data_IF_650237024048
#
_entry.id   IF_650237024048
#
_cell.length_a   1.000
_cell.length_b   1.000
_cell.length_c   1.000
_cell.angle_alpha   90.00
_cell.angle_beta   90.00
_cell.angle_gamma   90.00
#
_symmetry.space_group_name_H-M   'P 1'
#
loop_
_entity.id
_entity.type
_entity.pdbx_description
1 polymer ?
#
# COMPACT_ATOMS: atom_id res chain seq x y z
N UNK A 1 -43.30 -62.04 111.91
CA UNK A 1 -44.62 -61.65 111.67
C UNK A 1 -45.35 -61.91 110.59
N UNK A 2 -46.35 -62.65 110.72
CA UNK A 2 -47.00 -63.65 109.26
C UNK A 2 -47.88 -62.14 108.49
N UNK A 3 -48.08 -62.11 106.88
CA UNK A 3 -49.10 -62.28 106.79
C UNK A 3 -48.83 -62.72 104.68
N UNK A 4 -49.50 -63.30 104.29
CA UNK A 4 -49.13 -63.84 102.68
C UNK A 4 -50.15 -63.26 101.44
N UNK A 5 -49.87 -63.64 100.77
CA UNK A 5 -51.55 -63.44 99.87
C UNK A 5 -50.45 -63.64 98.19
N UNK A 6 -50.27 -64.49 97.79
CA UNK A 6 -51.31 -65.57 96.89
C UNK A 6 -51.47 -65.71 95.68
N UNK A 7 -50.63 -65.77 95.02
CA UNK A 7 -50.96 -67.05 93.36
C UNK A 7 -51.44 -66.01 92.50
N UNK A 8 -50.69 -66.18 91.10
CA UNK A 8 -51.57 -65.97 89.91
C UNK A 8 -50.35 -66.75 88.83
N UNK A 9 -50.54 -67.93 88.61
CA UNK A 9 -50.07 -68.96 87.97
C UNK A 9 -49.49 -68.81 86.74
N UNK A 10 -47.76 -69.24 86.91
CA UNK A 10 -47.47 -69.60 86.09
C UNK A 10 -48.20 -71.46 84.93
N UNK A 11 -49.06 -70.76 84.28
CA UNK A 11 -49.16 -71.50 82.99
C UNK A 11 -48.10 -71.58 82.08
N UNK A 12 -48.38 -73.06 81.71
CA UNK A 12 -47.34 -73.17 80.42
C UNK A 12 -48.14 -71.96 79.42
N UNK A 13 -47.31 -72.02 78.43
CA UNK A 13 -47.97 -70.89 77.14
C UNK A 13 -49.38 -71.84 77.19
N UNK A 14 -50.65 -71.92 76.97
CA UNK A 14 -51.70 -72.32 75.91
C UNK A 14 -51.43 -72.63 74.71
N UNK A 15 -52.18 -73.85 74.29
CA UNK A 15 -51.97 -73.76 72.59
C UNK A 15 -52.47 -72.40 72.19
N UNK A 16 -53.50 -71.68 72.45
CA UNK A 16 -54.23 -70.14 72.26
C UNK A 16 -52.95 -68.84 72.35
N UNK A 17 -52.00 -69.01 72.96
CA UNK A 17 -50.75 -68.37 73.22
C UNK A 17 -49.82 -68.30 71.81
N UNK A 18 -49.31 -69.73 71.68
CA UNK A 18 -48.39 -69.87 70.55
C UNK A 18 -49.28 -69.57 69.30
N UNK A 19 -50.76 -70.25 68.91
CA UNK A 19 -51.25 -69.51 67.75
C UNK A 19 -51.52 -67.95 67.78
N UNK A 20 -51.25 -67.55 68.97
CA UNK A 20 -51.51 -66.17 68.44
C UNK A 20 -50.10 -65.47 68.33
N UNK A 21 -49.22 -66.33 68.41
CA UNK A 21 -48.10 -65.43 68.17
C UNK A 21 -47.82 -65.97 66.46
N UNK A 22 -47.55 -67.05 66.13
CA UNK A 22 -48.12 -68.04 64.97
C UNK A 22 -48.70 -66.45 63.93
N UNK A 23 -49.98 -66.41 64.30
CA UNK A 23 -50.89 -65.48 63.69
C UNK A 23 -50.51 -63.95 63.06
N UNK A 24 -49.55 -63.71 64.47
CA UNK A 24 -48.75 -62.12 64.47
C UNK A 24 -47.64 -62.19 63.92
N UNK A 25 -46.99 -63.70 63.73
CA UNK A 25 -45.78 -64.18 62.59
C UNK A 25 -46.34 -63.67 61.59
N UNK A 26 -47.27 -64.46 60.75
CA UNK A 26 -47.99 -64.39 59.93
C UNK A 26 -48.59 -63.15 59.47
N UNK A 27 -48.59 -62.33 60.01
CA UNK A 27 -49.15 -60.98 59.79
C UNK A 27 -48.15 -60.22 59.84
N UNK A 28 -47.08 -60.47 60.42
CA UNK A 28 -45.46 -59.35 60.17
C UNK A 28 -44.87 -59.93 58.95
N UNK A 29 -45.20 -61.28 58.73
CA UNK A 29 -44.54 -61.70 57.23
C UNK A 29 -45.61 -61.07 56.36
N UNK A 30 -46.80 -60.80 56.32
CA UNK A 30 -48.24 -60.56 55.41
C UNK A 30 -47.59 -58.87 54.71
N UNK A 31 -47.11 -58.11 56.28
CA UNK A 31 -47.25 -56.50 56.18
C UNK A 31 -45.26 -56.35 56.04
N UNK A 32 -44.54 -56.72 56.11
CA UNK A 32 -42.81 -56.59 55.91
C UNK A 32 -42.99 -56.46 54.14
N UNK A 33 -43.27 -57.37 53.45
CA UNK A 33 -42.87 -57.09 51.90
C UNK A 33 -43.64 -56.02 51.59
N UNK A 34 -44.79 -55.11 51.86
CA UNK A 34 -45.45 -54.00 51.82
C UNK A 34 -44.54 -52.74 52.31
N UNK A 35 -44.69 -52.82 53.65
CA UNK A 35 -43.68 -51.80 54.45
C UNK A 35 -42.47 -51.77 53.86
N UNK A 36 -41.30 -52.87 52.96
CA UNK A 36 -40.45 -52.60 52.41
C UNK A 36 -40.49 -51.73 51.08
N UNK A 37 -41.43 -52.46 50.42
CA UNK A 37 -41.48 -51.55 49.25
C UNK A 37 -41.68 -50.00 49.50
N UNK A 38 -42.58 -49.65 50.68
CA UNK A 38 -42.64 -48.31 51.25
C UNK A 38 -41.68 -47.73 51.50
N UNK A 39 -40.88 -48.44 52.30
CA UNK A 39 -39.45 -47.74 52.65
C UNK A 39 -38.39 -47.34 51.28
N UNK A 40 -38.46 -48.27 50.50
CA UNK A 40 -37.76 -48.03 49.38
C UNK A 40 -38.18 -47.24 48.52
N UNK A 41 -39.26 -47.13 48.17
CA UNK A 41 -39.71 -46.22 47.16
C UNK A 41 -39.44 -44.72 47.20
N UNK A 42 -38.94 -44.25 48.20
CA UNK A 42 -38.41 -42.86 48.34
C UNK A 42 -37.32 -42.59 47.85
N UNK A 43 -36.55 -43.14 47.62
CA UNK A 43 -34.94 -43.69 47.16
C UNK A 43 -35.06 -44.36 45.66
N UNK A 44 -35.96 -45.02 45.05
CA UNK A 44 -36.15 -45.18 43.97
C UNK A 44 -36.45 -44.40 43.11
N UNK A 45 -37.53 -43.90 43.86
CA UNK A 45 -38.20 -42.55 43.20
C UNK A 45 -37.25 -41.20 42.93
N UNK A 46 -36.34 -41.15 44.10
CA UNK A 46 -35.23 -40.10 43.70
C UNK A 46 -34.47 -40.34 42.87
N UNK A 47 -33.82 -41.40 42.99
CA UNK A 47 -33.07 -42.31 41.68
C UNK A 47 -33.70 -42.30 40.54
N UNK A 48 -34.79 -42.59 40.28
CA UNK A 48 -35.03 -42.17 38.84
C UNK A 48 -34.95 -40.43 38.38
N UNK A 49 -35.76 -39.81 39.35
CA UNK A 49 -35.83 -38.69 39.02
C UNK A 49 -34.31 -37.88 38.91
N UNK A 50 -33.10 -37.99 39.47
CA UNK A 50 -31.73 -38.02 39.06
C UNK A 50 -31.57 -38.51 37.67
N UNK A 51 -31.76 -39.73 37.47
CA UNK A 51 -31.59 -40.21 35.94
C UNK A 51 -32.38 -39.65 34.91
N UNK A 52 -33.29 -39.10 34.96
CA UNK A 52 -34.40 -38.23 34.36
C UNK A 52 -33.44 -36.81 33.99
N UNK A 53 -33.31 -35.94 34.75
CA UNK A 53 -32.19 -34.72 35.12
C UNK A 53 -31.13 -35.37 34.41
N UNK A 54 -30.46 -36.26 35.01
CA UNK A 54 -28.73 -36.69 33.75
C UNK A 54 -28.99 -36.73 32.56
N UNK A 55 -30.14 -37.61 32.11
CA UNK A 55 -30.86 -37.70 30.79
C UNK A 55 -30.66 -36.12 30.09
N UNK A 56 -31.97 -35.24 30.68
CA UNK A 56 -31.89 -34.11 30.22
C UNK A 56 -30.69 -33.27 30.30
N UNK A 57 -30.20 -33.15 31.13
CA UNK A 57 -28.66 -32.44 31.06
C UNK A 57 -27.41 -33.31 30.11
N UNK A 58 -27.66 -34.01 29.79
CA UNK A 58 -27.03 -35.06 28.42
C UNK A 58 -27.80 -34.60 27.02
N UNK A 59 -28.65 -34.14 26.86
CA UNK A 59 -29.33 -33.91 25.49
C UNK A 59 -28.95 -32.67 25.63
N UNK A 60 -29.17 -31.44 26.43
CA UNK A 60 -28.46 -29.89 26.22
C UNK A 60 -27.02 -30.16 26.29
N UNK A 61 -26.36 -30.60 26.91
CA UNK A 61 -24.63 -30.09 26.55
C UNK A 61 -24.71 -31.10 24.90
N UNK A 62 -25.49 -32.48 24.56
CA UNK A 62 -25.20 -32.54 23.16
C UNK A 62 -25.63 -31.33 21.90
N UNK A 63 -26.72 -30.47 22.65
CA UNK A 63 -27.42 -29.81 20.96
C UNK A 63 -26.46 -28.55 21.15
N UNK A 64 -25.97 -28.59 22.63
CA UNK A 64 -24.87 -27.08 22.89
C UNK A 64 -23.08 -27.92 21.87
N UNK A 65 -23.24 -29.06 21.69
CA UNK A 65 -21.62 -29.59 21.24
C UNK A 65 -22.29 -29.06 19.40
N UNK A 66 -23.12 -29.43 19.17
CA UNK A 66 -23.63 -29.20 17.80
C UNK A 66 -23.66 -27.78 17.30
N UNK A 67 -24.05 -26.93 18.44
CA UNK A 67 -24.21 -25.69 17.89
C UNK A 67 -23.03 -24.78 18.28
N UNK A 68 -21.82 -25.57 18.83
CA UNK A 68 -20.45 -25.03 18.53
C UNK A 68 -19.96 -25.48 17.37
N UNK A 69 -20.07 -26.38 17.26
CA UNK A 69 -19.48 -27.09 15.90
C UNK A 69 -19.80 -26.52 14.23
N UNK A 70 -21.43 -25.68 14.27
CA UNK A 70 -21.73 -25.45 13.28
C UNK A 70 -21.05 -24.03 13.39
N UNK A 71 -21.06 -23.31 14.60
CA UNK A 71 -20.50 -22.25 14.69
C UNK A 71 -18.70 -21.46 14.40
N UNK A 72 -18.01 -23.05 14.88
CA UNK A 72 -16.42 -23.06 14.47
C UNK A 72 -16.51 -23.15 12.72
N UNK A 73 -17.56 -24.60 12.12
CA UNK A 73 -17.53 -24.34 10.73
C UNK A 73 -17.82 -22.85 9.74
N UNK A 74 -18.72 -22.29 10.53
CA UNK A 74 -19.35 -21.10 10.02
C UNK A 74 -18.17 -19.95 9.92
N UNK A 75 -17.46 -19.91 11.12
CA UNK A 75 -16.00 -19.03 11.04
C UNK A 75 -15.25 -19.32 10.16
N UNK A 76 -14.90 -20.59 10.24
CA UNK A 76 -13.63 -20.87 9.14
C UNK A 76 -14.34 -20.02 7.83
N UNK A 77 -15.46 -20.75 7.55
CA UNK A 77 -15.91 -20.52 6.24
C UNK A 77 -15.95 -19.07 6.12
N UNK A 78 -16.27 -18.08 7.15
CA UNK A 78 -16.50 -16.47 6.96
C UNK A 78 -14.58 -16.00 6.97
N UNK A 79 -13.82 -16.80 7.59
CA UNK A 79 -12.51 -16.27 7.64
C UNK A 79 -11.94 -16.45 6.24
N UNK A 80 -12.25 -17.67 5.64
CA UNK A 80 -11.89 -17.83 4.65
C UNK A 80 -12.03 -17.31 3.44
N UNK A 81 -13.38 -16.73 3.61
CA UNK A 81 -14.21 -15.81 2.45
C UNK A 81 -13.33 -14.61 2.83
N UNK A 82 -13.23 -13.66 4.01
CA UNK A 82 -12.55 -12.72 4.18
C UNK A 82 -11.68 -12.78 3.52
N UNK A 83 -10.35 -13.49 4.23
CA UNK A 83 -8.89 -13.77 3.27
C UNK A 83 -8.41 -13.46 2.00
N UNK A 84 -9.70 -14.70 1.51
CA UNK A 84 -9.41 -14.57 -0.45
C UNK A 84 -9.87 -13.33 -1.02
N UNK A 85 -10.99 -12.54 -0.07
CA UNK A 85 -11.44 -11.39 -1.01
C UNK A 85 -10.44 -10.30 -0.80
N UNK A 86 -9.53 -10.25 0.61
CA UNK A 86 -9.09 -9.29 0.72
C UNK A 86 -7.60 -9.50 0.90
N UNK A 87 -7.25 -10.33 0.84
CA UNK A 87 -5.85 -10.94 0.86
C UNK A 87 -5.23 -11.69 -0.23
N UNK A 88 -3.71 -10.90 -0.61
CA UNK A 88 -3.21 -12.41 -1.63
C UNK A 88 -2.08 -12.84 -1.34
N UNK A 89 -1.79 -13.66 -2.10
CA UNK A 89 -1.00 -14.85 -1.70
C UNK A 89 0.35 -14.01 -1.66
N UNK A 90 2.03 -14.82 -0.96
CA UNK A 90 2.85 -13.95 -0.77
C UNK A 90 3.60 -13.87 -2.21
N UNK A 91 3.19 -15.26 -2.94
CA UNK A 91 3.71 -14.98 -4.37
C UNK A 91 3.11 -14.10 -5.38
N UNK A 92 1.95 -14.06 -4.90
CA UNK A 92 1.53 -12.73 -6.41
C UNK A 92 2.04 -11.68 -5.60
N UNK A 93 2.13 -11.11 -4.19
CA UNK A 93 2.66 -9.65 -4.05
C UNK A 93 4.04 -9.91 -5.00
N UNK A 94 4.48 -10.89 -4.33
CA UNK A 94 6.15 -10.70 -5.12
C UNK A 94 6.38 -10.77 -6.74
N UNK A 95 5.30 -11.39 -7.41
CA UNK A 95 4.80 -10.95 -8.52
C UNK A 95 5.05 -9.75 -9.00
N UNK A 96 3.81 -9.19 -8.24
CA UNK A 96 3.59 -7.66 -8.33
C UNK A 96 4.49 -6.82 -8.15
N UNK A 97 5.58 -7.06 -7.16
CA UNK A 97 7.00 -6.03 -6.58
C UNK A 97 7.84 -6.52 -7.90
N UNK A 98 8.53 -7.61 -8.30
CA UNK A 98 9.14 -8.30 -9.75
C UNK A 98 8.57 -7.58 -10.69
N UNK A 99 7.40 -7.04 -10.91
CA UNK A 99 6.70 -6.13 -12.57
C UNK A 99 5.06 -5.50 -11.77
N UNK A 100 6.12 -4.51 -11.65
CA UNK A 100 4.99 -3.55 -10.76
C UNK A 100 3.70 -2.90 -12.26
N UNK A 101 2.63 -3.21 -12.04
CA UNK A 101 1.80 -2.80 -13.69
C UNK A 101 1.76 -1.09 -13.48
N UNK A 102 1.29 -0.32 -14.80
CA UNK A 102 1.27 0.70 -14.54
C UNK A 102 0.45 1.34 -13.50
N UNK A 103 0.93 2.40 -13.10
CA UNK A 103 0.30 3.32 -12.14
C UNK A 103 -0.58 4.44 -12.35
N UNK A 104 -2.10 3.98 -12.65
CA UNK A 104 -2.90 5.11 -13.08
C UNK A 104 -3.08 6.05 -11.92
N UNK A 105 -3.20 7.13 -11.71
CA UNK A 105 -3.30 8.14 -11.31
C UNK A 105 -4.21 8.99 -11.64
N UNK A 106 -5.29 9.11 -11.14
CA UNK A 106 -6.23 10.34 -11.58
C UNK A 106 -6.49 11.75 -11.11
N UNK A 107 -5.31 11.74 -10.08
CA UNK A 107 -5.64 12.71 -8.95
C UNK A 107 -4.06 13.59 -9.26
N UNK A 108 -3.42 14.07 -8.30
CA UNK A 108 -1.79 14.94 -7.78
C UNK A 108 -1.08 13.63 -7.04
N UNK A 109 0.07 13.23 -8.13
CA UNK A 109 0.86 12.31 -7.60
C UNK A 109 2.12 13.10 -6.84
N UNK A 110 2.22 13.15 -5.14
CA UNK A 110 3.35 13.97 -4.88
C UNK A 110 4.23 13.05 -3.86
N UNK A 111 5.41 13.82 -3.86
CA UNK A 111 6.13 12.74 -3.06
C UNK A 111 7.59 13.55 -2.86
N UNK A 112 8.91 13.67 -2.11
CA UNK A 112 10.10 14.18 -1.64
C UNK A 112 10.93 13.44 -3.12
N UNK A 113 10.88 12.38 -3.90
CA UNK A 113 11.00 12.07 -5.20
C UNK A 113 10.68 11.89 -6.15
N UNK A 114 10.91 12.11 -7.11
CA UNK A 114 10.72 10.79 -8.28
C UNK A 114 11.69 10.89 -9.43
N UNK A 115 11.32 9.40 -9.66
CA UNK A 115 12.95 8.90 -10.81
C UNK A 115 12.46 8.92 -11.79
N UNK A 116 12.77 9.09 -13.23
CA UNK A 116 12.15 8.94 -14.46
C UNK A 116 13.20 8.48 -15.24
N UNK A 117 14.36 6.78 -15.57
CA UNK A 117 15.48 6.74 -15.82
C UNK A 117 15.16 6.46 -17.27
N UNK A 118 13.70 6.63 -17.81
CA UNK A 118 13.85 6.60 -19.35
C UNK A 118 13.35 8.19 -19.96
N UNK A 119 13.01 9.02 -19.09
CA UNK A 119 12.32 10.24 -19.62
C UNK A 119 10.58 10.16 -18.95
N UNK A 120 10.52 11.18 -19.56
CA UNK A 120 8.82 11.66 -19.28
C UNK A 120 7.96 11.87 -20.38
N UNK A 121 7.31 10.87 -20.75
CA UNK A 121 6.52 11.00 -21.62
C UNK A 121 5.15 12.23 -21.64
N UNK A 122 4.75 13.26 -21.86
CA UNK A 122 3.85 13.87 -21.63
C UNK A 122 3.33 14.09 -22.39
N UNK A 123 2.11 14.28 -23.38
CA UNK A 123 1.06 14.23 -24.66
C UNK A 123 0.63 15.46 -24.61
N UNK A 124 0.41 15.73 -23.45
CA UNK A 124 -0.43 16.99 -23.24
C UNK A 124 0.27 18.77 -23.37
N UNK A 125 1.63 18.25 -23.71
CA UNK A 125 2.58 19.45 -23.53
C UNK A 125 2.22 20.25 -24.68
N UNK A 126 2.51 19.08 -25.50
CA UNK A 126 2.52 19.87 -26.66
C UNK A 126 1.12 20.01 -27.58
N UNK A 127 -0.33 20.01 -27.33
CA UNK A 127 -1.03 20.56 -27.16
C UNK A 127 -1.96 21.66 -26.04
N UNK A 128 -1.34 21.68 -25.02
CA UNK A 128 -2.21 22.22 -23.95
C UNK A 128 -1.68 23.62 -23.70
N UNK A 129 -2.37 25.05 -23.93
CA UNK A 129 -2.09 26.27 -24.12
C UNK A 129 -2.17 27.03 -23.03
N UNK A 130 -0.58 27.41 -23.15
CA UNK A 130 -0.37 27.86 -21.17
C UNK A 130 -0.59 29.55 -21.03
N UNK A 131 -1.59 30.28 -22.06
CA UNK A 131 -1.80 31.72 -22.83
C UNK A 131 -3.11 32.23 -21.25
N UNK A 132 -3.36 31.44 -20.33
CA UNK A 132 -4.61 31.84 -19.44
C UNK A 132 -4.01 32.62 -18.10
N UNK A 133 -2.73 33.44 -18.57
CA UNK A 133 -2.52 34.42 -17.13
C UNK A 133 -1.57 33.72 -16.02
N UNK A 134 -0.21 34.77 -15.80
CA UNK A 134 0.63 34.07 -15.14
C UNK A 134 2.23 34.39 -15.58
N UNK A 135 3.00 34.54 -14.75
CA UNK A 135 4.57 34.49 -15.48
C UNK A 135 5.11 33.41 -15.95
N UNK A 136 5.97 33.61 -17.04
CA UNK A 136 6.76 31.97 -17.30
C UNK A 136 8.11 32.46 -16.82
N UNK A 137 8.65 30.83 -16.69
CA UNK A 137 10.02 30.34 -16.73
C UNK A 137 10.86 29.30 -18.26
N UNK A 138 11.88 30.16 -18.34
CA UNK A 138 12.47 28.80 -19.11
C UNK A 138 12.75 27.90 -18.43
N UNK A 139 12.98 26.66 -18.49
CA UNK A 139 12.99 25.56 -17.79
C UNK A 139 14.43 24.94 -18.62
N UNK A 140 15.08 24.68 -17.80
CA UNK A 140 16.53 23.84 -17.81
C UNK A 140 16.91 22.29 -17.47
N UNK A 141 17.75 21.73 -17.81
CA UNK A 141 17.73 20.18 -17.16
C UNK A 141 19.51 20.31 -16.95
N UNK A 142 19.58 20.34 -15.32
CA UNK A 142 21.26 20.22 -15.00
C UNK A 142 21.29 18.65 -15.08
N UNK A 143 22.41 18.75 -14.80
CA UNK A 143 23.56 17.74 -14.84
C UNK A 143 23.42 16.49 -14.28
N UNK A 144 22.62 16.48 -13.35
CA UNK A 144 22.10 15.39 -12.40
C UNK A 144 20.32 14.91 -12.85
N UNK A 145 19.81 15.73 -13.96
CA UNK A 145 18.54 15.16 -14.37
C UNK A 145 17.27 16.09 -13.77
N UNK A 146 18.16 16.82 -12.44
CA UNK A 146 16.55 17.72 -12.03
C UNK A 146 16.51 18.89 -13.04
N UNK A 147 14.77 18.98 -13.43
CA UNK A 147 14.33 19.89 -13.75
C UNK A 147 14.45 21.62 -13.12
N UNK A 148 14.28 22.64 -13.92
CA UNK A 148 14.68 23.87 -12.83
C UNK A 148 15.19 25.00 -14.06
N UNK A 149 14.86 26.04 -13.11
CA UNK A 149 15.16 27.51 -13.73
C UNK A 149 16.55 27.87 -13.45
N UNK A 150 17.30 29.32 -14.00
CA UNK A 150 18.85 29.84 -13.90
C UNK A 150 18.37 31.46 -13.70
N UNK A 151 18.31 31.65 -12.41
CA UNK A 151 18.18 33.43 -12.08
C UNK A 151 19.36 34.17 -12.99
N UNK A 152 19.01 35.48 -13.04
CA UNK A 152 19.84 36.41 -13.87
C UNK A 152 20.10 37.33 -12.59
N UNK A 153 19.34 37.57 -11.74
CA UNK A 153 19.73 38.28 -10.39
C UNK A 153 21.08 38.57 -9.75
N UNK A 154 21.69 40.07 -9.89
CA UNK A 154 23.09 39.83 -9.14
C UNK A 154 23.32 39.34 -8.20
N UNK A 155 21.99 38.94 -7.27
CA UNK A 155 22.72 38.73 -5.65
C UNK A 155 22.57 36.84 -5.84
N UNK A 156 22.55 36.16 -7.20
CA UNK A 156 22.92 34.46 -7.38
C UNK A 156 24.00 35.06 -8.72
N UNK A 157 24.94 36.22 -8.43
CA UNK A 157 26.15 35.68 -9.54
C UNK A 157 27.15 36.47 -8.34
N UNK A 158 28.51 36.22 -8.51
CA UNK A 158 29.59 36.93 -8.16
C UNK A 158 30.59 37.05 -9.47
N UNK A 159 31.79 38.01 -8.79
CA UNK A 159 32.88 37.94 -9.55
C UNK A 159 32.79 38.74 -10.89
N UNK A 160 31.43 39.85 -10.74
CA UNK A 160 30.88 40.31 -11.94
C UNK A 160 31.69 41.49 -12.54
N UNK A 161 32.25 41.14 -13.62
CA UNK A 161 33.72 41.87 -14.40
C UNK A 161 32.75 42.32 -16.05
N UNK A 162 33.06 43.47 -16.65
CA UNK A 162 32.99 43.53 -17.85
C UNK A 162 33.61 42.67 -18.68
N UNK A 163 32.55 41.71 -19.86
CA UNK A 163 33.25 40.80 -20.58
C UNK A 163 33.18 41.77 -21.94
N UNK A 164 34.48 41.32 -22.84
CA UNK A 164 34.85 42.01 -23.98
C UNK A 164 34.53 40.60 -24.84
N UNK A 165 34.39 40.56 -26.15
CA UNK A 165 33.93 39.62 -26.83
C UNK A 165 34.49 40.49 -28.34
N UNK A 166 34.88 39.75 -29.23
CA UNK A 166 35.50 39.64 -30.47
C UNK A 166 34.26 40.25 -31.28
N UNK A 167 33.53 40.96 -31.87
CA UNK A 167 32.71 41.03 -32.76
C UNK A 167 33.25 40.25 -34.02
N UNK A 168 34.02 40.09 -34.11
CA UNK A 168 34.09 39.02 -35.62
C UNK A 168 33.79 37.83 -35.48
N UNK A 169 33.67 37.38 -33.81
CA UNK A 169 33.34 35.63 -33.79
C UNK A 169 31.73 35.41 -34.24
N UNK A 170 30.98 36.66 -34.04
CA UNK A 170 29.75 36.40 -34.44
C UNK A 170 29.32 36.46 -36.07
N UNK A 171 30.68 36.69 -36.98
CA UNK A 171 30.81 36.75 -38.50
C UNK A 171 31.45 35.57 -38.39
N UNK A 172 31.97 34.86 -37.69
CA UNK A 172 32.92 33.68 -37.92
C UNK A 172 31.99 32.11 -37.88
N UNK A 173 30.82 32.39 -37.08
CA UNK A 173 29.78 31.87 -37.35
C UNK A 173 28.94 31.13 -38.60
N UNK A 174 28.69 29.86 -39.00
CA UNK A 174 28.47 29.59 -40.26
C UNK A 174 26.75 29.08 -39.77
N UNK A 175 25.93 29.52 -40.34
CA UNK A 175 24.93 28.83 -40.41
C UNK A 175 24.85 27.26 -41.61
N UNK A 176 24.02 26.36 -41.08
CA UNK A 176 24.21 25.11 -41.88
C UNK A 176 22.62 25.02 -42.16
N UNK A 177 22.31 24.32 -43.10
CA UNK A 177 21.22 23.19 -43.33
C UNK A 177 21.33 21.83 -43.05
N UNK A 178 20.51 21.24 -42.72
CA UNK A 178 20.99 19.42 -42.54
C UNK A 178 19.52 18.93 -42.26
N UNK A 179 19.54 17.51 -41.99
CA UNK A 179 18.74 16.32 -41.78
C UNK A 179 19.55 15.94 -40.79
N UNK A 180 18.87 15.50 -39.44
CA UNK A 180 19.27 14.20 -38.51
C UNK A 180 18.91 13.07 -39.29
N UNK A 181 20.65 12.38 -38.38
CA UNK A 181 20.12 10.91 -39.34
C UNK A 181 19.25 9.84 -38.90
N UNK A 182 18.77 10.31 -37.31
CA UNK A 182 17.84 9.22 -37.56
C UNK A 182 16.34 10.25 -37.84
N UNK A 183 16.31 10.85 -38.50
CA UNK A 183 15.15 11.18 -38.74
C UNK A 183 15.11 11.17 -40.25
N UNK A 184 16.40 10.97 -41.01
CA UNK A 184 16.18 10.28 -42.28
C UNK A 184 16.18 9.07 -42.11
N UNK A 185 16.75 7.94 -41.36
CA UNK A 185 16.26 6.78 -41.07
C UNK A 185 15.22 6.06 -40.79
N UNK A 186 14.36 7.39 -40.31
CA UNK A 186 12.89 6.93 -39.69
C UNK A 186 11.92 7.35 -41.09
N UNK A 187 12.00 8.50 -41.76
CA UNK A 187 11.07 9.23 -42.14
C UNK A 187 11.69 8.93 -43.98
N UNK A 188 12.77 8.65 -44.23
CA UNK A 188 13.29 9.28 -45.36
C UNK A 188 13.32 10.52 -45.71
N UNK A 189 12.80 10.74 -47.25
CA UNK A 189 12.58 12.16 -48.05
C UNK A 189 11.84 12.92 -46.97
N UNK A 190 10.96 12.44 -46.33
CA UNK A 190 10.05 13.98 -45.56
C UNK A 190 10.97 13.73 -44.16
N UNK A 191 11.93 13.66 -43.55
CA UNK A 191 12.85 13.79 -43.09
C UNK A 191 13.10 15.76 -43.02
N UNK A 192 12.60 16.12 -42.40
CA UNK A 192 12.49 17.87 -42.15
C UNK A 192 13.60 18.49 -42.56
N UNK A 193 14.37 19.53 -43.16
CA UNK A 193 15.64 20.46 -43.08
C UNK A 193 15.63 21.12 -41.65
N UNK A 194 16.66 21.23 -40.88
CA UNK A 194 16.74 21.97 -39.87
C UNK A 194 17.78 23.02 -40.48
N UNK A 195 17.71 23.64 -39.51
CA UNK A 195 18.72 25.08 -39.49
C UNK A 195 19.18 25.22 -38.10
N UNK A 196 20.62 25.24 -38.31
CA UNK A 196 21.57 25.23 -37.10
C UNK A 196 23.09 25.52 -37.42
N UNK A 197 23.47 25.24 -36.54
CA UNK A 197 25.30 25.22 -36.09
C UNK A 197 26.05 24.19 -35.98
N UNK A 198 26.87 23.89 -36.30
CA UNK A 198 27.58 22.50 -35.74
C UNK A 198 28.74 22.76 -34.20
N UNK A 199 28.09 22.17 -33.49
CA UNK A 199 28.71 22.30 -32.34
C UNK A 199 30.40 22.65 -32.26
N UNK A 200 31.15 21.39 -32.99
CA UNK A 200 32.49 21.20 -33.22
C UNK A 200 33.20 22.35 -33.98
N UNK A 201 32.34 23.21 -35.01
CA UNK A 201 33.11 24.12 -35.54
C UNK A 201 32.61 25.41 -34.48
N UNK A 202 31.73 25.92 -33.81
CA UNK A 202 31.67 26.59 -32.49
C UNK A 202 33.25 26.27 -31.27
N UNK A 203 32.89 25.15 -31.52
CA UNK A 203 33.88 24.53 -30.43
C UNK A 203 35.88 25.04 -30.85
N UNK A 204 35.76 24.95 -32.09
CA UNK A 204 36.91 25.53 -32.35
C UNK A 204 37.43 26.96 -32.60
N UNK A 205 36.14 27.66 -32.75
CA UNK A 205 36.61 29.02 -32.35
C UNK A 205 36.54 29.86 -31.24
N UNK A 206 36.55 28.86 -30.47
CA UNK A 206 37.00 29.12 -28.79
C UNK A 206 35.75 29.24 -27.89
N UNK A 207 34.54 29.17 -28.48
CA UNK A 207 32.61 29.81 -28.26
C UNK A 207 33.03 28.75 -27.31
N UNK A 208 33.40 28.23 -26.32
CA UNK A 208 33.00 26.93 -25.28
C UNK A 208 32.20 27.30 -24.60
N UNK A 209 31.94 28.75 -24.30
CA UNK A 209 30.36 29.04 -23.24
C UNK A 209 29.42 28.58 -23.64
N UNK A 210 29.70 28.40 -25.40
CA UNK A 210 27.64 28.44 -26.01
C UNK A 210 28.04 26.61 -26.12
N UNK A 211 28.86 26.09 -25.64
CA UNK A 211 28.86 24.70 -26.43
C UNK A 211 28.65 23.69 -25.10
N UNK A 212 27.78 22.76 -25.43
CA UNK A 212 27.79 21.37 -24.69
C UNK A 212 28.72 20.35 -24.74
N UNK A 213 28.67 20.08 -23.58
CA UNK A 213 29.97 18.89 -23.97
C UNK A 213 29.15 17.31 -22.98
N UNK A 214 29.67 15.91 -23.70
CA UNK A 214 28.87 15.04 -23.00
C UNK A 214 29.90 14.42 -21.88
N UNK A 215 29.84 13.34 -21.49
CA UNK A 215 31.03 12.75 -20.12
C UNK A 215 32.04 12.37 -21.30
N UNK A 216 32.68 12.08 -22.11
CA UNK A 216 33.78 12.39 -22.78
C UNK A 216 34.15 13.28 -22.79
N UNK A 217 33.73 14.61 -22.81
CA UNK A 217 34.41 15.91 -23.11
C UNK A 217 33.93 16.67 -24.73
N UNK A 218 33.20 15.55 -24.94
CA UNK A 218 33.36 15.94 -26.52
C UNK A 218 32.09 17.24 -27.27
N UNK A 219 32.09 17.84 -27.98
CA UNK A 219 30.96 18.61 -27.97
C UNK A 219 29.88 17.72 -28.95
N UNK A 220 28.74 18.31 -28.00
CA UNK A 220 27.37 17.79 -28.49
C UNK A 220 26.90 18.23 -29.02
N UNK A 221 26.41 19.87 -28.45
CA UNK A 221 25.32 20.63 -28.56
C UNK A 221 25.85 21.94 -28.27
N UNK A 222 24.47 22.79 -28.34
CA UNK A 222 24.85 24.03 -28.14
C UNK A 222 23.74 25.05 -27.45
N UNK A 223 24.23 25.88 -26.52
CA UNK A 223 22.96 26.69 -26.30
C UNK A 223 22.36 27.96 -26.76
N UNK A 224 21.54 27.70 -27.60
CA UNK A 224 21.22 28.66 -28.75
C UNK A 224 20.39 29.98 -27.54
N UNK A 225 20.51 29.70 -27.07
CA UNK A 225 19.15 30.55 -25.81
C UNK A 225 20.43 31.89 -25.37
N UNK A 226 21.79 31.73 -25.68
CA UNK A 226 22.58 32.51 -25.47
C UNK A 226 23.49 33.20 -26.56
N UNK A 227 23.17 32.56 -27.66
CA UNK A 227 23.75 33.00 -28.42
C UNK A 227 23.68 34.42 -29.05
N UNK A 228 22.10 34.83 -28.75
CA UNK A 228 21.53 35.98 -29.20
C UNK A 228 22.60 36.73 -27.93
N UNK A 229 23.60 36.71 -26.83
CA UNK A 229 24.78 38.00 -26.47
C UNK A 229 25.72 37.99 -27.31
N UNK A 230 25.74 37.43 -28.29
CA UNK A 230 27.44 37.76 -29.56
C UNK A 230 26.74 38.64 -30.11
N UNK A 231 25.55 39.04 -30.23
CA UNK A 231 25.18 40.27 -31.46
C UNK A 231 25.47 41.72 -30.27
N UNK A 232 25.62 41.18 -28.85
CA UNK A 232 25.51 43.05 -28.43
C UNK A 232 26.74 43.68 -28.89
N UNK A 233 27.95 42.41 -28.75
CA UNK A 233 29.18 43.30 -29.08
C UNK A 233 29.10 43.73 -30.33
N UNK A 234 28.76 42.62 -31.01
CA UNK A 234 28.52 43.51 -32.58
C UNK A 234 28.23 44.17 -32.75
N UNK A 235 26.57 44.65 -32.19
CA UNK A 235 25.71 45.58 -32.36
C UNK A 235 26.70 46.86 -32.21
N UNK A 236 27.02 47.15 -31.18
CA UNK A 236 28.11 48.13 -30.35
C UNK A 236 29.04 48.12 -31.17
N UNK A 237 29.91 47.26 -31.79
CA UNK A 237 30.95 47.84 -32.80
C UNK A 237 30.47 48.47 -34.08
N UNK A 238 28.82 48.31 -34.90
CA UNK A 238 28.67 49.04 -36.09
C UNK A 238 28.12 50.23 -35.72
N UNK A 239 27.53 50.40 -34.67
CA UNK A 239 27.21 51.45 -33.89
C UNK A 239 28.95 52.81 -33.69
N UNK A 240 29.21 52.54 -33.10
CA UNK A 240 30.80 53.07 -33.10
C UNK A 240 31.69 53.02 -34.46
N UNK A 241 31.56 52.23 -35.22
CA UNK A 241 32.04 52.74 -36.37
C UNK A 241 30.95 53.73 -37.51
N UNK A 242 29.99 53.67 -37.06
CA UNK A 242 28.76 54.43 -37.85
C UNK A 242 29.30 55.78 -37.66
N UNK A 243 29.26 56.27 -35.96
CA UNK A 243 29.66 57.59 -35.23
C UNK A 243 30.40 57.94 -35.92
N UNK A 244 32.03 56.62 -35.48
CA UNK A 244 33.52 57.78 -36.55
C UNK A 244 33.41 58.06 -37.97
N UNK A 245 32.11 57.55 -38.47
CA UNK A 245 32.47 57.92 -40.09
C UNK A 245 31.19 59.30 -40.19
N UNK A 246 30.19 59.36 -39.17
CA UNK A 246 29.10 60.53 -39.37
C UNK A 246 29.60 62.13 -38.54
N UNK A 247 30.84 61.93 -38.05
CA UNK A 247 31.79 63.15 -38.06
C UNK A 247 32.25 63.54 -38.32
N UNK A 248 32.04 65.08 -39.21
CA UNK A 248 31.86 65.69 -40.06
C UNK A 248 34.11 66.11 -39.85
N UNK A 249 34.96 65.62 -40.66
CA UNK A 249 35.76 66.19 -40.65
C UNK A 249 36.07 67.96 -40.41
#
# INVERSE_FOLDING_TARGET
MANPGSIGSAMPASEDTQVRRVADLERFVRELGPSIAQSFAPVIKKANDTLDLANATIATVSELSARVDATLVNIDTTVQTSISANSMTTAAIQSLVAAPPAVASTGAVSGTTGTFPTGVSSTGVYTKLLTYGGGYKAQYVHVDGTMGYVPSSRQFKQDITPATLDPALLTALQLVTFRYIDAVDNLGDQAETELGLIAEDVHALGLHWLVDYDAEGKPTGLKYERLALLMIPWAQSIEARLQALEVPS
#
